data_IF_488975988704
#
_entry.id   IF_488975988704
#
_cell.length_a   1.000
_cell.length_b   1.000
_cell.length_c   1.000
_cell.angle_alpha   90.00
_cell.angle_beta   90.00
_cell.angle_gamma   90.00
#
_symmetry.space_group_name_H-M   'P 1'
#
loop_
_entity.id
_entity.type
_entity.pdbx_description
1 polymer ?
#
# COMPACT_ATOMS: atom_id res chain seq x y z
N UNK A 1 41.72 3.51 -29.02
CA UNK A 1 41.03 2.71 -28.23
C UNK A 1 40.22 2.66 -27.56
N UNK A 2 38.65 2.58 -27.93
CA UNK A 2 37.38 3.30 -26.99
C UNK A 2 36.52 1.77 -27.32
N UNK A 3 36.26 1.00 -26.19
CA UNK A 3 35.74 -0.44 -26.51
C UNK A 3 33.84 0.45 -26.23
N UNK A 4 33.43 0.14 -27.10
CA UNK A 4 31.76 0.61 -26.76
C UNK A 4 31.51 -1.01 -26.75
N UNK A 5 30.06 -0.91 -25.44
CA UNK A 5 29.99 -2.17 -25.30
C UNK A 5 27.87 -1.70 -25.61
N UNK A 6 27.90 -2.35 -26.24
CA UNK A 6 26.16 -2.86 -27.15
C UNK A 6 25.15 -3.08 -26.09
N UNK A 7 23.85 -2.41 -26.08
CA UNK A 7 22.87 -2.75 -24.46
C UNK A 7 22.11 -3.71 -25.73
N UNK A 8 21.20 -5.01 -25.24
CA UNK A 8 20.86 -5.45 -25.88
C UNK A 8 19.35 -4.65 -26.41
N UNK A 9 18.94 -4.80 -27.50
CA UNK A 9 17.41 -4.62 -27.97
C UNK A 9 15.93 -5.17 -27.12
N UNK A 10 15.19 -4.77 -26.33
CA UNK A 10 14.21 -5.50 -26.31
C UNK A 10 12.35 -4.82 -27.04
N UNK A 11 12.60 -5.69 -28.34
CA UNK A 11 11.70 -5.91 -29.13
C UNK A 11 11.29 -7.21 -29.48
N UNK A 12 10.60 -8.26 -28.55
CA UNK A 12 9.89 -9.40 -28.95
C UNK A 12 8.91 -9.34 -27.74
N UNK A 13 7.87 -8.82 -27.81
CA UNK A 13 6.74 -9.29 -27.72
C UNK A 13 5.30 -8.21 -27.95
N UNK A 14 5.04 -8.08 -29.41
CA UNK A 14 3.70 -7.18 -29.52
C UNK A 14 3.59 -8.20 -31.28
N UNK A 15 2.68 -9.12 -30.94
CA UNK A 15 1.85 -9.65 -32.44
C UNK A 15 0.51 -10.35 -31.70
N UNK A 16 -0.53 -9.80 -31.53
CA UNK A 16 -1.89 -10.42 -31.63
C UNK A 16 -2.81 -9.59 -32.26
N UNK A 17 -3.30 -9.64 -33.05
CA UNK A 17 -3.93 -9.35 -34.11
C UNK A 17 -5.26 -8.15 -33.69
N UNK A 18 -5.08 -7.34 -34.24
CA UNK A 18 -6.38 -5.90 -34.76
C UNK A 18 -7.79 -6.94 -35.67
N UNK A 19 -8.99 -6.72 -35.00
CA UNK A 19 -10.28 -6.52 -36.14
C UNK A 19 -10.79 -5.48 -36.16
N UNK A 20 -10.72 -4.36 -37.04
CA UNK A 20 -10.54 -3.43 -37.24
C UNK A 20 -11.92 -2.44 -37.10
N UNK A 21 -11.83 -1.30 -36.80
CA UNK A 21 -13.02 0.33 -37.43
C UNK A 21 -12.94 1.20 -36.31
N UNK A 22 -12.00 2.43 -36.86
CA UNK A 22 -12.36 3.64 -37.38
C UNK A 22 -12.12 4.68 -36.49
N UNK A 23 -10.61 5.65 -36.16
CA UNK A 23 -10.47 6.99 -36.25
C UNK A 23 -10.97 7.41 -34.88
N UNK A 24 -9.55 7.70 -33.84
CA UNK A 24 -10.04 8.62 -33.10
C UNK A 24 -8.76 8.15 -31.89
N UNK A 25 -7.64 8.68 -31.83
CA UNK A 25 -5.95 9.25 -31.27
C UNK A 25 -6.64 8.48 -29.71
N UNK A 26 -6.63 7.28 -29.13
CA UNK A 26 -6.81 7.12 -27.82
C UNK A 26 -5.20 6.19 -27.61
N UNK A 27 -4.68 7.32 -26.81
CA UNK A 27 -3.27 6.04 -26.03
C UNK A 27 -4.00 4.77 -25.49
N UNK A 28 -3.03 3.99 -25.95
CA UNK A 28 -3.78 2.35 -25.38
C UNK A 28 -4.00 2.27 -24.58
N UNK A 29 -5.09 2.06 -24.17
CA UNK A 29 -4.98 1.69 -22.38
C UNK A 29 -5.07 0.43 -22.36
N UNK A 30 -3.57 0.12 -21.72
CA UNK A 30 -3.09 -1.19 -21.45
C UNK A 30 -4.70 -1.59 -19.90
N UNK A 31 -5.13 -2.74 -20.76
CA UNK A 31 -5.85 -3.50 -20.05
C UNK A 31 -5.39 -4.02 -18.95
N UNK A 32 -4.90 -3.98 -18.22
CA UNK A 32 -4.30 -4.71 -16.81
C UNK A 32 -5.36 -5.40 -16.36
N UNK A 33 -6.67 -5.94 -16.46
CA UNK A 33 -7.57 -6.30 -16.18
C UNK A 33 -7.68 -8.01 -16.33
N UNK A 34 -6.54 -8.59 -14.89
CA UNK A 34 -6.58 -9.75 -14.81
C UNK A 34 -7.05 -10.60 -15.07
N UNK A 35 -8.44 -10.40 -15.50
CA UNK A 35 -10.03 -11.08 -14.86
C UNK A 35 -10.76 -11.35 -13.96
N UNK A 36 -9.74 -10.26 -12.75
CA UNK A 36 -10.57 -10.62 -11.49
C UNK A 36 -11.72 -10.31 -11.49
N UNK A 37 -12.94 -10.84 -10.96
CA UNK A 37 -14.58 -10.47 -11.02
C UNK A 37 -14.43 -9.97 -9.38
N UNK A 38 -14.74 -8.41 -9.79
CA UNK A 38 -14.79 -7.85 -8.08
C UNK A 38 -16.15 -8.81 -7.57
N UNK A 39 -16.11 -9.11 -6.33
CA UNK A 39 -17.57 -9.95 -5.75
C UNK A 39 -18.76 -8.59 -5.40
N UNK A 40 -19.73 -8.33 -5.81
CA UNK A 40 -20.94 -7.63 -5.10
C UNK A 40 -21.03 -6.93 -3.65
N UNK A 41 -20.41 -8.05 -2.59
CA UNK A 41 -20.54 -8.05 -1.26
C UNK A 41 -19.57 -8.81 -0.74
N UNK A 42 -18.71 -8.05 0.29
CA UNK A 42 -17.75 -8.78 1.41
C UNK A 42 -18.18 -9.82 1.60
N UNK A 43 -17.16 -10.96 2.60
CA UNK A 43 -17.39 -12.55 3.22
C UNK A 43 -18.70 -12.18 4.12
N UNK A 44 -19.02 -11.24 4.34
CA UNK A 44 -20.15 -11.01 5.12
C UNK A 44 -21.19 -10.29 5.10
N UNK A 45 -21.35 -10.28 3.51
CA UNK A 45 -22.72 -9.37 2.55
C UNK A 45 -22.91 -8.62 3.09
N UNK A 46 -21.99 -7.59 2.63
CA UNK A 46 -22.21 -6.27 3.34
C UNK A 46 -21.03 -5.77 1.67
N UNK A 47 -22.11 -4.30 1.31
CA UNK A 47 -20.51 -3.64 0.63
C UNK A 47 -19.22 -3.11 1.27
N UNK A 48 -18.36 -3.43 0.51
CA UNK A 48 -17.18 -2.95 0.85
C UNK A 48 -16.62 -1.85 1.22
N UNK A 49 -16.15 -1.16 1.74
CA UNK A 49 -15.84 0.02 2.75
C UNK A 49 -16.79 1.08 2.86
N UNK A 50 -17.92 0.80 3.79
CA UNK A 50 -19.09 1.23 3.84
C UNK A 50 -19.08 1.63 5.20
N UNK A 51 -18.30 2.49 5.47
CA UNK A 51 -18.06 3.48 6.68
C UNK A 51 -20.25 3.92 7.60
N UNK A 52 -20.82 4.36 6.49
CA UNK A 52 -21.71 4.79 7.04
C UNK A 52 -22.83 3.67 7.92
N UNK A 53 -22.93 2.22 7.22
CA UNK A 53 -23.16 1.13 7.68
C UNK A 53 -23.36 0.76 8.98
N UNK A 54 -24.67 0.88 9.38
CA UNK A 54 -25.07 0.16 10.76
C UNK A 54 -24.32 -1.55 11.02
N UNK A 55 -23.09 -1.13 11.55
CA UNK A 55 -22.30 -2.32 12.05
C UNK A 55 -21.67 -2.03 13.74
N UNK A 56 -21.63 -3.18 14.31
CA UNK A 56 -20.96 -3.08 15.74
C UNK A 56 -19.48 -2.95 15.36
N UNK A 57 -18.58 -2.20 14.34
CA UNK A 57 -17.52 -2.31 14.27
C UNK A 57 -17.32 -0.42 13.99
N UNK A 58 -18.93 0.13 13.72
CA UNK A 58 -18.84 1.52 13.12
C UNK A 58 -18.35 2.62 14.00
N UNK A 59 -18.70 2.39 14.97
CA UNK A 59 -18.31 3.38 16.29
C UNK A 59 -17.05 3.14 16.80
N UNK A 60 -16.15 2.04 16.06
CA UNK A 60 -14.71 1.88 16.65
C UNK A 60 -13.82 2.40 15.29
N UNK A 61 -14.21 2.11 14.44
CA UNK A 61 -13.89 2.58 13.25
C UNK A 61 -13.87 4.33 13.20
N UNK A 62 -14.83 4.81 13.58
CA UNK A 62 -14.99 6.76 13.55
C UNK A 62 -14.58 7.19 14.40
N UNK A 63 -14.16 6.29 15.60
CA UNK A 63 -13.01 6.42 16.56
C UNK A 63 -11.99 6.76 16.63
N UNK A 64 -11.52 5.71 15.73
CA UNK A 64 -10.28 5.58 15.04
C UNK A 64 -9.32 6.68 14.44
N UNK A 65 -10.59 6.74 13.29
CA UNK A 65 -9.92 7.67 12.36
C UNK A 65 -10.07 9.21 12.69
N UNK A 66 -11.15 9.20 14.04
CA UNK A 66 -11.09 10.70 14.42
C UNK A 66 -9.83 11.09 14.84
N UNK A 67 -9.23 9.61 16.19
CA UNK A 67 -8.18 9.96 16.87
C UNK A 67 -6.82 10.06 15.61
N UNK A 68 -6.89 9.30 14.81
CA UNK A 68 -5.63 9.40 13.52
C UNK A 68 -5.95 10.74 12.93
N UNK A 69 -6.92 11.45 12.52
CA UNK A 69 -7.13 12.71 12.06
C UNK A 69 -6.25 13.81 12.76
N UNK A 70 -6.72 14.07 14.19
CA UNK A 70 -6.52 14.83 15.09
C UNK A 70 -4.54 14.65 15.17
N UNK A 71 -4.30 13.10 15.14
CA UNK A 71 -2.66 13.29 15.48
C UNK A 71 -1.11 13.27 14.78
N UNK A 72 -2.16 12.87 13.29
CA UNK A 72 -1.27 12.80 11.88
C UNK A 72 -0.70 14.28 11.71
N UNK A 73 0.18 14.57 12.71
CA UNK A 73 0.74 16.12 12.41
C UNK A 73 1.86 15.99 11.42
N UNK A 74 2.16 16.86 10.65
CA UNK A 74 3.45 17.51 9.77
C UNK A 74 5.03 16.78 10.72
N UNK A 75 5.14 17.54 11.95
CA UNK A 75 5.88 17.24 12.53
C UNK A 75 5.87 15.96 13.49
N UNK A 76 4.79 15.27 14.09
CA UNK A 76 4.58 14.30 14.60
C UNK A 76 5.07 12.75 13.25
N UNK A 77 5.01 13.12 11.92
CA UNK A 77 5.02 11.86 11.12
C UNK A 77 6.54 12.61 10.95
N UNK A 78 7.41 13.65 10.79
CA UNK A 78 8.80 13.73 10.40
C UNK A 78 9.39 12.88 11.65
N UNK A 79 8.91 12.97 12.96
CA UNK A 79 9.88 12.57 14.61
C UNK A 79 9.66 10.93 14.09
N UNK A 80 8.18 10.64 13.94
CA UNK A 80 8.10 8.93 13.69
C UNK A 80 9.38 8.29 12.45
N UNK A 81 8.85 8.78 11.51
CA UNK A 81 10.08 8.82 9.67
C UNK A 81 11.65 9.40 10.73
N UNK A 82 12.44 9.88 11.48
CA UNK A 82 13.69 9.78 11.88
C UNK A 82 13.84 8.71 12.83
N UNK A 83 12.44 8.49 13.86
CA UNK A 83 13.34 7.17 14.85
C UNK A 83 13.20 5.69 14.04
N UNK A 84 12.32 5.90 13.42
CA UNK A 84 11.79 4.30 12.49
C UNK A 84 12.44 3.97 11.13
N UNK A 85 13.22 5.00 10.43
CA UNK A 85 13.87 5.21 9.49
C UNK A 85 15.24 4.35 9.48
N UNK A 86 15.56 4.21 11.41
CA UNK A 86 17.10 3.73 11.57
C UNK A 86 16.46 2.36 11.07
N UNK A 87 15.05 1.09 11.12
CA UNK A 87 15.35 0.35 11.29
C UNK A 87 16.34 -0.82 12.02
N UNK A 88 16.09 0.03 13.15
CA UNK A 88 17.49 -0.96 14.31
C UNK A 88 16.29 -1.43 15.51
N UNK A 89 15.08 -2.18 15.50
CA UNK A 89 14.46 -2.41 16.50
C UNK A 89 14.68 -3.69 16.34
N UNK A 90 14.76 -4.32 15.28
CA UNK A 90 14.89 -6.10 15.69
C UNK A 90 15.56 -6.53 13.89
N UNK A 91 15.73 -7.51 14.18
CA UNK A 91 16.58 -8.63 13.01
C UNK A 91 15.77 -10.03 12.84
N UNK A 92 14.98 -10.06 12.04
CA UNK A 92 14.00 -11.14 11.80
C UNK A 92 13.80 -11.39 10.19
N UNK A 93 13.53 -12.52 9.30
CA UNK A 93 13.03 -12.95 8.56
C UNK A 93 11.82 -12.40 8.07
N UNK A 94 11.38 -12.13 6.47
CA UNK A 94 9.93 -11.90 6.16
C UNK A 94 9.16 -12.72 6.99
N UNK A 95 9.18 -14.33 6.70
CA UNK A 95 8.39 -14.99 6.85
C UNK A 95 8.28 -15.32 8.77
N UNK A 96 9.25 -14.92 9.49
CA UNK A 96 8.89 -14.87 10.54
C UNK A 96 8.53 -13.61 11.14
N UNK A 97 8.17 -12.65 10.71
CA UNK A 97 7.36 -11.24 10.40
C UNK A 97 6.11 -11.65 9.86
N UNK A 98 5.40 -12.21 9.22
CA UNK A 98 4.36 -13.15 8.54
C UNK A 98 3.70 -14.21 9.98
N UNK A 99 4.58 -14.74 10.45
CA UNK A 99 3.87 -15.07 11.90
C UNK A 99 3.70 -14.59 12.85
N UNK A 100 4.73 -13.63 13.12
CA UNK A 100 4.14 -12.20 14.50
C UNK A 100 3.59 -11.64 14.33
N UNK A 101 2.35 -11.60 13.09
CA UNK A 101 1.60 -10.53 12.74
C UNK A 101 0.37 -11.43 13.01
N UNK A 102 0.73 -12.44 13.15
CA UNK A 102 -0.91 -13.60 13.49
C UNK A 102 -1.74 -13.09 14.97
N UNK A 103 -0.47 -12.85 15.70
CA UNK A 103 -1.34 -11.80 17.14
C UNK A 103 -2.17 -10.62 17.01
N UNK A 104 -2.47 -9.92 15.86
CA UNK A 104 -2.87 -9.20 15.57
C UNK A 104 -4.51 -8.37 14.74
N UNK A 105 -5.15 -7.97 15.05
CA UNK A 105 -6.47 -7.58 14.28
C UNK A 105 -6.61 -6.23 13.81
N UNK A 106 -6.82 -5.89 12.73
CA UNK A 106 -6.90 -4.57 12.43
C UNK A 106 -8.04 -3.83 12.67
N UNK A 107 -8.23 -2.86 13.67
CA UNK A 107 -9.08 -1.84 13.85
C UNK A 107 -9.99 -1.35 13.46
N UNK A 108 -9.02 -0.70 12.06
CA UNK A 108 -9.46 0.10 11.08
C UNK A 108 -9.99 -0.69 10.13
N UNK A 109 -10.08 -1.43 9.64
CA UNK A 109 -11.04 -2.31 8.66
C UNK A 109 -12.04 -2.56 8.65
N UNK A 110 -13.24 -2.34 8.48
CA UNK A 110 -14.44 -2.92 8.46
C UNK A 110 -14.31 -4.27 8.06
N UNK A 111 -14.26 -4.91 7.30
CA UNK A 111 -14.24 -6.02 6.45
C UNK A 111 -13.69 -7.06 6.90
N UNK A 112 -12.36 -7.18 7.76
CA UNK A 112 -11.74 -8.30 8.31
C UNK A 112 -11.61 -8.60 9.66
N UNK A 113 -11.73 -9.83 9.65
CA UNK A 113 -11.89 -10.36 11.49
C UNK A 113 -11.39 -11.96 11.00
N UNK A 114 -10.35 -11.72 10.38
CA UNK A 114 -9.47 -13.02 10.16
C UNK A 114 -7.97 -12.88 10.28
N UNK A 115 -7.35 -13.80 10.86
CA UNK A 115 -5.55 -13.94 11.24
C UNK A 115 -5.32 -13.04 10.03
N UNK A 116 -4.18 -12.33 10.38
CA UNK A 116 -3.50 -11.64 9.19
C UNK A 116 -2.51 -12.35 8.12
N UNK A 117 -2.02 -13.64 8.16
CA UNK A 117 -1.44 -14.20 7.19
C UNK A 117 -2.43 -15.16 6.15
N UNK A 118 -3.59 -15.01 6.89
CA UNK A 118 -4.82 -15.20 5.53
C UNK A 118 -4.91 -14.09 4.68
N UNK A 119 -5.28 -12.60 5.04
CA UNK A 119 -5.25 -11.70 4.08
C UNK A 119 -3.64 -11.68 3.33
N UNK A 120 -2.97 -11.75 3.77
CA UNK A 120 -1.53 -11.81 3.12
C UNK A 120 -1.68 -12.70 2.14
N UNK A 121 -1.95 -14.09 2.39
CA UNK A 121 -1.63 -15.32 1.22
C UNK A 121 -3.00 -15.09 0.20
N UNK A 122 -4.17 -14.81 0.79
CA UNK A 122 -5.58 -14.26 -0.14
C UNK A 122 -4.85 -13.62 -1.04
N UNK A 123 -4.68 -12.01 -0.84
CA UNK A 123 -3.99 -11.20 -1.60
C UNK A 123 -2.90 -11.76 -2.44
N UNK A 124 -1.93 -12.61 -1.96
CA UNK A 124 -0.70 -12.94 -2.74
C UNK A 124 -1.26 -14.19 -3.97
N UNK A 125 -1.71 -15.26 -3.45
CA UNK A 125 -2.42 -16.07 -4.77
C UNK A 125 -3.65 -15.60 -5.06
N UNK A 126 -4.50 -14.49 -5.20
CA UNK A 126 -5.43 -13.99 -6.26
C UNK A 126 -4.56 -13.26 -7.21
N UNK A 127 -3.56 -12.49 -6.91
CA UNK A 127 -3.33 -12.20 -8.07
C UNK A 127 -2.27 -13.15 -8.83
N UNK A 128 -1.37 -14.23 -7.65
CA UNK A 128 -0.54 -15.40 -8.78
C UNK A 128 -1.54 -15.60 -9.42
N UNK A 129 -2.12 -16.14 -9.33
CA UNK A 129 -3.76 -16.38 -10.36
C UNK A 129 -3.63 -15.86 -11.46
N UNK A 130 -3.93 -14.18 -11.43
CA UNK A 130 -4.83 -13.95 -12.70
C UNK A 130 -3.09 -13.15 -13.65
N UNK A 131 -1.73 -13.13 -12.87
CA UNK A 131 -0.34 -12.44 -12.99
C UNK A 131 0.53 -13.42 -13.02
N UNK A 132 0.57 -14.56 -13.41
CA UNK A 132 1.51 -15.69 -12.88
C UNK A 132 3.06 -15.64 -13.48
N UNK A 133 2.96 -14.71 -14.65
CA UNK A 133 4.70 -14.19 -14.78
C UNK A 133 5.17 -13.54 -13.86
N UNK A 134 4.08 -12.37 -13.08
CA UNK A 134 4.94 -11.02 -12.19
C UNK A 134 4.87 -11.46 -10.90
N UNK A 135 6.15 -12.58 -10.83
CA UNK A 135 6.50 -13.22 -9.49
C UNK A 135 6.47 -11.77 -7.93
N UNK A 136 7.39 -11.07 -8.84
CA UNK A 136 7.60 -9.47 -7.98
C UNK A 136 6.06 -8.84 -7.67
N UNK A 137 4.89 -8.72 -7.85
CA UNK A 137 3.74 -8.75 -7.53
C UNK A 137 3.24 -9.68 -6.40
N UNK A 138 3.21 -10.72 -6.96
CA UNK A 138 3.00 -12.06 -5.66
C UNK A 138 3.69 -11.51 -5.15
N UNK A 139 5.07 -11.51 -4.60
CA UNK A 139 5.64 -11.35 -3.48
C UNK A 139 4.98 -9.73 -2.22
N UNK A 140 4.77 -8.86 -3.59
CA UNK A 140 4.36 -7.42 -3.12
C UNK A 140 3.27 -7.95 -2.10
N UNK A 141 2.21 -8.80 -2.76
CA UNK A 141 1.01 -9.24 -2.21
C UNK A 141 1.26 -9.69 -0.38
N UNK A 142 2.11 -10.63 -0.63
CA UNK A 142 2.31 -11.34 0.61
C UNK A 142 3.35 -10.15 1.26
N UNK A 143 3.81 -9.43 1.31
CA UNK A 143 4.54 -8.47 1.99
C UNK A 143 3.76 -7.15 2.62
N UNK A 144 3.31 -6.44 1.72
CA UNK A 144 2.36 -4.97 1.66
C UNK A 144 2.12 -4.83 3.58
N UNK A 145 1.17 -5.73 4.00
CA UNK A 145 0.81 -5.29 5.13
C UNK A 145 1.73 -5.92 6.55
N UNK A 146 2.86 -6.07 6.17
CA UNK A 146 3.88 -6.54 6.84
C UNK A 146 4.61 -5.34 7.95
N UNK A 147 4.26 -3.98 7.57
CA UNK A 147 4.62 -3.07 8.89
C UNK A 147 3.71 -2.50 9.63
N UNK A 148 2.75 -3.60 9.49
CA UNK A 148 1.85 -3.65 11.14
C UNK A 148 2.41 -4.34 11.85
N UNK A 149 3.73 -4.48 12.19
CA UNK A 149 4.39 -5.13 13.20
C UNK A 149 5.06 -4.02 14.20
N UNK A 150 4.66 -2.22 14.06
CA UNK A 150 4.41 -1.64 14.82
C UNK A 150 3.59 -1.43 15.86
N UNK A 151 2.89 -2.29 15.74
CA UNK A 151 1.40 -2.77 17.01
C UNK A 151 2.45 -3.51 17.60
N UNK A 152 3.82 -4.69 17.71
CA UNK A 152 4.09 -5.44 18.47
C UNK A 152 4.67 -4.78 19.42
N UNK A 153 5.16 -5.31 20.64
CA UNK A 153 6.04 -4.18 21.74
C UNK A 153 7.51 -4.22 21.05
N UNK A 154 7.86 -5.46 20.53
CA UNK A 154 9.60 -5.33 20.22
C UNK A 154 9.93 -4.10 18.98
N UNK A 155 9.03 -3.62 18.30
CA UNK A 155 8.37 -2.44 17.34
C UNK A 155 8.28 -1.35 18.00
N UNK A 156 7.87 -1.57 19.17
CA UNK A 156 7.66 0.02 20.16
C UNK A 156 6.00 -0.15 20.21
N UNK A 157 5.39 -0.94 20.32
CA UNK A 157 4.27 -0.96 20.68
C UNK A 157 2.56 -0.11 20.47
N UNK A 158 3.26 0.66 19.57
CA UNK A 158 2.23 1.91 18.59
C UNK A 158 0.64 1.98 18.89
N UNK A 159 0.37 2.77 19.10
CA UNK A 159 -1.68 2.41 18.71
C UNK A 159 -1.41 2.72 17.42
N UNK A 160 -2.88 1.58 17.41
CA UNK A 160 -3.51 1.72 15.91
C UNK A 160 -3.42 2.80 14.93
N UNK A 161 -3.71 3.78 15.40
CA UNK A 161 -4.31 5.37 15.00
C UNK A 161 -2.83 5.64 14.25
N UNK A 162 -1.80 5.21 14.54
CA UNK A 162 -0.12 5.72 14.04
C UNK A 162 0.27 4.28 13.24
N UNK A 163 -0.57 3.42 13.02
CA UNK A 163 -0.04 1.72 12.18
C UNK A 163 -0.92 1.93 10.85
N UNK A 164 -1.75 1.63 11.08
CA UNK A 164 -3.20 1.28 9.94
C UNK A 164 -4.04 2.32 9.69
N UNK A 165 -4.69 2.14 8.81
CA UNK A 165 -5.93 3.02 8.01
C UNK A 165 -5.54 3.64 6.99
N UNK A 166 -6.51 4.14 6.28
CA UNK A 166 -6.34 5.25 5.16
C UNK A 166 -5.40 5.95 5.07
N UNK A 167 -4.75 6.10 4.45
CA UNK A 167 -2.94 7.28 4.68
C UNK A 167 -3.56 9.02 3.30
N UNK A 168 -2.82 9.78 3.99
CA UNK A 168 -2.78 11.19 3.49
C UNK A 168 -1.69 11.90 3.27
N UNK A 169 -1.36 13.03 2.16
CA UNK A 169 -0.04 13.63 2.71
C UNK A 169 -0.50 15.17 3.88
N UNK A 170 0.35 15.00 4.82
CA UNK A 170 0.98 15.62 5.65
C UNK A 170 1.58 17.16 5.28
N UNK A 171 1.46 18.38 5.86
CA UNK A 171 2.00 19.05 5.48
C UNK A 171 1.72 20.00 3.86
N UNK A 172 0.57 19.98 3.54
CA UNK A 172 -0.57 20.33 2.42
C UNK A 172 -2.00 20.34 3.35
N UNK A 173 -3.28 20.85 2.35
CA UNK A 173 -3.99 20.85 2.74
C UNK A 173 -4.74 19.27 2.34
N UNK A 174 -5.68 19.37 3.85
CA UNK A 174 -6.36 18.08 3.74
C UNK A 174 -7.96 17.90 2.16
N UNK A 175 -7.73 17.20 2.07
CA UNK A 175 -8.77 17.05 0.60
C UNK A 175 -10.02 16.34 1.42
N UNK A 176 -11.21 16.50 0.59
CA UNK A 176 -12.13 16.36 1.38
C UNK A 176 -12.66 14.90 0.94
N UNK A 177 -12.22 14.40 0.42
CA UNK A 177 -12.48 12.81 0.28
C UNK A 177 -11.48 11.93 0.70
N UNK A 178 -10.90 12.52 2.09
CA UNK A 178 -10.46 11.72 2.88
C UNK A 178 -11.26 11.00 3.99
N UNK A 179 -11.41 9.74 4.28
CA UNK A 179 -12.48 9.23 4.82
C UNK A 179 -12.93 10.23 6.91
N UNK A 180 -13.77 10.33 6.89
CA UNK A 180 -14.22 11.23 8.27
C UNK A 180 -13.57 12.35 8.01
N UNK A 181 -13.37 13.14 6.91
CA UNK A 181 -12.69 14.67 6.50
C UNK A 181 -13.18 15.25 7.97
N UNK A 182 -14.23 15.47 8.47
CA UNK A 182 -14.79 16.49 9.61
C UNK A 182 -14.24 16.73 10.50
N UNK A 183 -13.37 15.40 10.80
CA UNK A 183 -12.23 15.67 12.23
C UNK A 183 -11.12 16.33 11.78
N UNK A 184 -10.42 16.73 10.58
CA UNK A 184 -9.51 17.02 10.66
C UNK A 184 -9.10 18.58 11.23
N UNK A 185 -10.51 19.28 11.40
CA UNK A 185 -10.73 20.61 11.65
C UNK A 185 -10.26 20.64 13.25
N UNK A 186 -9.97 19.83 13.55
CA UNK A 186 -9.54 19.58 15.44
C UNK A 186 -8.20 19.01 15.41
N UNK A 187 -7.46 19.07 14.27
CA UNK A 187 -6.22 18.79 13.89
C UNK A 187 -5.21 20.67 13.51
N UNK A 188 -3.97 20.43 14.67
CA UNK A 188 -3.52 21.96 14.52
C UNK A 188 -3.11 22.21 13.39
N UNK A 189 -2.47 21.67 11.89
CA UNK A 189 -2.38 22.03 10.78
C UNK A 189 -3.16 22.36 10.15
N UNK A 190 -4.49 21.94 10.41
CA UNK A 190 -5.74 22.50 9.62
C UNK A 190 -5.55 24.18 9.20
N UNK A 191 -5.14 24.70 10.20
CA UNK A 191 -5.05 25.84 10.58
C UNK A 191 -3.86 26.59 10.35
N UNK A 192 -2.90 26.20 10.11
CA UNK A 192 -1.44 26.10 10.16
C UNK A 192 -1.29 27.01 8.15
N UNK A 193 -1.28 28.25 8.24
CA UNK A 193 -0.94 28.55 7.07
C UNK A 193 -0.24 28.21 6.08
N UNK A 194 0.77 27.77 6.99
CA UNK A 194 2.32 27.27 5.86
C UNK A 194 2.06 26.06 5.37
N UNK A 195 0.81 24.92 6.25
CA UNK A 195 0.62 23.80 6.11
C UNK A 195 -0.59 23.38 5.43
N UNK A 196 -1.67 24.28 5.07
CA UNK A 196 -3.23 24.56 4.79
C UNK A 196 -3.41 25.14 3.70
N UNK A 197 -2.22 24.78 2.11
CA UNK A 197 -2.33 25.39 0.92
C UNK A 197 -2.19 24.25 0.30
N UNK A 198 -2.63 24.58 -0.97
CA UNK A 198 -1.91 23.30 -2.06
C UNK A 198 -0.98 22.74 -1.91
N UNK A 199 -0.05 23.13 -2.11
CA UNK A 199 1.40 22.89 -2.15
C UNK A 199 1.97 22.74 -0.30
N UNK A 200 1.45 23.42 0.54
CA UNK A 200 1.83 23.90 1.73
C UNK A 200 3.49 23.74 2.08
N UNK A 201 3.86 22.51 2.10
CA UNK A 201 5.55 22.30 2.60
C UNK A 201 6.33 21.74 0.75
N UNK A 202 5.21 21.85 0.06
CA UNK A 202 5.49 20.58 -0.78
C UNK A 202 6.02 21.88 -1.83
N UNK A 203 6.36 21.26 -2.96
CA UNK A 203 6.17 22.12 -4.51
C UNK A 203 5.24 21.06 -5.82
N UNK A 204 4.85 21.96 -6.72
CA UNK A 204 4.45 21.40 -7.43
C UNK A 204 5.51 20.23 -8.49
N UNK A 205 4.39 18.77 -8.96
CA UNK A 205 5.14 17.60 -9.07
C UNK A 205 6.44 17.59 -8.96
N UNK A 206 6.72 17.64 -7.45
CA UNK A 206 7.68 17.01 -6.49
C UNK A 206 8.15 15.58 -6.33
N UNK A 207 7.24 14.58 -6.50
CA UNK A 207 7.18 13.60 -6.35
C UNK A 207 6.58 12.83 -5.07
N UNK A 208 5.86 12.24 -5.51
CA UNK A 208 5.44 11.35 -3.73
C UNK A 208 6.55 10.80 -2.50
N UNK A 209 7.49 10.19 -3.68
CA UNK A 209 9.31 9.77 -2.78
C UNK A 209 9.62 11.13 -1.56
N UNK A 210 8.86 12.31 -2.43
CA UNK A 210 9.21 13.51 -1.50
C UNK A 210 8.40 14.33 -0.11
N UNK A 211 7.09 13.41 -0.40
CA UNK A 211 6.16 13.71 0.20
C UNK A 211 5.96 12.95 1.55
N UNK A 212 5.91 13.70 2.86
CA UNK A 212 5.70 13.19 4.10
C UNK A 212 4.12 12.57 4.01
N UNK A 213 3.33 11.40 4.31
CA UNK A 213 2.95 10.71 4.35
C UNK A 213 2.42 10.44 6.16
N UNK A 214 1.06 10.41 6.03
CA UNK A 214 0.58 10.15 7.86
C UNK A 214 1.19 8.91 7.97
N UNK A 215 1.68 9.03 9.20
CA UNK A 215 2.64 7.78 9.19
C UNK A 215 2.48 6.19 9.90
N UNK A 216 2.59 5.16 9.13
CA UNK A 216 1.72 4.03 9.29
C UNK A 216 2.40 2.81 8.81
N UNK A 217 2.21 1.66 8.49
CA UNK A 217 2.83 0.71 8.27
C UNK A 217 3.08 0.34 6.81
N UNK A 218 2.35 1.23 5.68
CA UNK A 218 2.94 1.55 4.17
C UNK A 218 4.01 1.92 4.44
N UNK A 219 4.51 3.29 4.94
CA UNK A 219 5.73 4.01 5.02
C UNK A 219 6.73 3.33 5.44
N UNK A 220 6.60 2.54 6.59
CA UNK A 220 7.76 1.91 7.71
C UNK A 220 7.57 0.68 6.68
N UNK A 221 6.58 -0.50 5.85
CA UNK A 221 7.53 -1.03 5.03
C UNK A 221 8.46 -0.65 4.11
N UNK A 222 7.97 0.21 3.53
CA UNK A 222 8.74 0.55 2.21
C UNK A 222 9.75 0.82 3.10
N UNK A 223 10.17 1.78 4.32
CA UNK A 223 11.44 2.05 4.57
C UNK A 223 12.67 0.81 5.23
N UNK A 224 11.64 -0.39 5.63
CA UNK A 224 12.45 -1.75 5.69
C UNK A 224 12.97 -2.17 4.15
N UNK A 225 12.09 -2.42 2.91
CA UNK A 225 12.49 -3.12 2.16
C UNK A 225 13.78 -1.86 1.53
N UNK A 226 13.32 -0.62 1.29
CA UNK A 226 14.32 0.24 0.88
C UNK A 226 15.60 0.08 1.78
N UNK A 227 16.08 0.28 3.14
CA UNK A 227 17.10 0.17 4.10
C UNK A 227 17.79 -1.11 3.97
N UNK A 228 16.88 -2.29 3.35
CA UNK A 228 17.19 -3.84 3.68
C UNK A 228 18.07 -4.13 1.81
N UNK A 229 18.08 -3.15 0.79
CA UNK A 229 18.14 -2.99 -0.18
C UNK A 229 17.61 -4.05 -1.41
N UNK A 230 16.22 -4.62 -0.93
CA UNK A 230 15.38 -5.22 -2.00
C UNK A 230 15.99 -4.97 -3.26
N UNK A 231 15.43 -6.60 -4.02
CA UNK A 231 15.45 -6.08 -6.11
C UNK A 231 14.03 -5.90 -5.98
N UNK A 232 13.15 -5.90 -5.38
CA UNK A 232 11.76 -5.63 -5.93
C UNK A 232 11.96 -4.42 -6.63
N UNK A 233 11.18 -3.89 -7.96
CA UNK A 233 10.97 -3.11 -9.00
C UNK A 233 10.47 -1.90 -8.36
N UNK A 234 10.25 -0.91 -8.68
CA UNK A 234 10.00 0.41 -8.71
C UNK A 234 8.24 0.45 -8.38
N UNK A 235 7.78 -0.52 -9.15
CA UNK A 235 5.74 -0.59 -8.88
C UNK A 235 6.00 -1.28 -7.79
N UNK A 236 6.77 -2.10 -6.91
CA UNK A 236 6.28 -3.05 -5.91
C UNK A 236 6.47 -2.00 -4.81
N UNK A 237 7.90 -1.53 -4.64
CA UNK A 237 7.93 -0.28 -3.93
C UNK A 237 6.90 0.22 -3.45
N UNK A 238 6.76 0.69 -4.95
CA UNK A 238 5.31 1.99 -4.98
C UNK A 238 4.07 1.63 -4.34
N UNK A 239 3.60 0.53 -4.82
CA UNK A 239 2.61 -0.03 -3.85
C UNK A 239 3.03 -0.50 -2.79
N UNK A 240 3.67 -1.08 -2.28
CA UNK A 240 3.98 -1.09 -0.36
C UNK A 240 3.78 0.23 0.13
N UNK A 241 4.26 1.47 -0.83
CA UNK A 241 4.00 2.68 0.57
C UNK A 241 3.10 3.14 -0.11
N UNK A 242 1.86 3.32 -1.05
CA UNK A 242 0.96 3.70 -1.03
C UNK A 242 -0.38 3.16 -1.71
N UNK A 243 -0.54 2.05 -0.95
CA UNK A 243 -1.49 0.80 -1.12
C UNK A 243 -3.17 1.47 -0.18
N UNK A 244 -2.42 2.06 0.94
CA UNK A 244 -3.60 2.84 1.84
C UNK A 244 -3.57 4.16 1.21
N UNK A 245 -3.59 4.82 0.22
CA UNK A 245 -3.50 6.29 -0.16
C UNK A 245 -4.61 6.24 -0.84
N UNK A 246 -6.10 6.05 -0.65
CA UNK A 246 -7.04 5.70 -1.03
C UNK A 246 -7.44 7.43 -1.88
N UNK A 247 -7.62 8.57 -1.26
CA UNK A 247 -7.65 9.89 -2.12
C UNK A 247 -7.31 9.87 -3.33
N UNK A 248 -5.46 9.01 -2.99
CA UNK A 248 -5.12 9.17 -4.65
C UNK A 248 -5.96 8.22 -5.44
N UNK A 249 -5.61 6.82 -5.29
CA UNK A 249 -5.67 6.00 -6.23
C UNK A 249 -7.20 5.71 -6.20
N UNK A 250 -7.75 6.17 -5.40
CA UNK A 250 -9.84 6.02 -5.85
C UNK A 250 -10.10 7.38 -6.00
N UNK A 251 -9.97 8.50 -5.88
CA UNK A 251 -10.90 9.62 -6.29
C UNK A 251 -9.71 10.52 -7.06
N UNK A 252 -8.38 10.37 -7.36
CA UNK A 252 -7.77 11.33 -8.06
C UNK A 252 -7.08 12.52 -7.36
N UNK A 253 -7.55 12.11 -5.82
CA UNK A 253 -6.97 13.90 -5.32
C UNK A 253 -5.20 14.02 -4.92
N UNK A 254 -4.82 14.83 -4.46
CA UNK A 254 -3.04 15.04 -4.69
C UNK A 254 -2.27 14.72 -5.96
N UNK A 255 -2.68 14.27 -7.21
CA UNK A 255 -2.29 14.19 -8.14
C UNK A 255 -1.12 15.38 -9.06
N UNK A 256 -1.33 16.38 -8.39
CA UNK A 256 -0.38 17.88 -8.07
C UNK A 256 1.11 17.60 -7.31
N UNK A 257 0.87 16.55 -6.76
CA UNK A 257 2.37 16.84 -6.13
C UNK A 257 3.37 15.46 -6.49
N UNK A 258 2.07 14.09 -7.70
CA UNK A 258 3.11 12.90 -8.35
C UNK A 258 4.26 13.90 -9.99
N UNK A 259 4.94 13.40 -9.87
CA UNK A 259 5.89 13.29 -10.99
C UNK A 259 5.83 12.22 -11.72
N UNK A 260 6.28 11.77 -13.13
CA UNK A 260 5.77 11.20 -14.42
C UNK A 260 6.29 9.67 -13.76
N UNK A 261 7.08 9.01 -12.97
CA UNK A 261 7.50 8.06 -12.44
C UNK A 261 6.07 7.72 -11.06
N UNK A 262 5.61 8.35 -10.60
CA UNK A 262 4.21 8.19 -9.97
C UNK A 262 3.45 7.53 -10.28
N UNK A 263 2.91 8.07 -11.75
CA UNK A 263 1.69 8.12 -12.67
C UNK A 263 1.94 6.89 -13.86
N UNK A 264 3.37 6.45 -13.70
CA UNK A 264 2.79 4.88 -14.35
C UNK A 264 2.73 3.85 -12.95
N UNK A 265 3.58 4.03 -12.06
CA UNK A 265 3.73 3.11 -10.96
C UNK A 265 2.26 3.01 -10.25
N UNK A 266 1.36 4.28 -10.20
CA UNK A 266 -0.61 4.18 -10.12
C UNK A 266 -1.03 2.77 -10.92
N UNK A 267 -0.93 2.91 -12.00
CA UNK A 267 -1.18 1.32 -12.88
C UNK A 267 -1.27 0.72 -12.43
N UNK A 268 0.21 0.06 -12.00
CA UNK A 268 0.23 -0.95 -11.03
C UNK A 268 -0.63 -0.94 -9.53
N UNK A 269 -0.58 0.09 -8.52
CA UNK A 269 -1.40 0.31 -7.66
C UNK A 269 -2.57 0.23 -7.89
N UNK A 270 -3.39 0.59 -8.72
CA UNK A 270 -4.78 0.29 -9.21
C UNK A 270 -5.33 -0.91 -9.74
N UNK A 271 -4.24 -2.03 -10.13
CA UNK A 271 -4.50 -3.44 -10.15
C UNK A 271 -4.67 -3.90 -8.82
N UNK A 272 -3.09 -3.63 -8.32
CA UNK A 272 -3.11 -4.39 -6.61
C UNK A 272 -4.62 -3.92 -5.72
N UNK A 273 -4.50 -2.87 -5.66
CA UNK A 273 -6.02 -2.55 -4.69
C UNK A 273 -7.28 -3.29 -5.23
N UNK A 274 -7.42 -3.76 -6.54
CA UNK A 274 -8.40 -4.60 -6.15
C UNK A 274 -8.42 -6.09 -5.63
N UNK A 275 -6.73 -6.51 -5.60
CA UNK A 275 -6.52 -7.86 -5.07
C UNK A 275 -6.91 -8.09 -3.49
N UNK A 276 -5.93 -6.44 -3.16
CA UNK A 276 -6.34 -6.50 -1.12
C UNK A 276 -7.39 -6.32 -0.60
N UNK A 277 -8.41 -5.56 -1.98
CA UNK A 277 -9.38 -4.76 -1.32
C UNK A 277 -10.81 -6.48 -0.53
N UNK A 278 -10.62 -7.08 -2.72
CA UNK A 278 -11.58 -8.00 -2.92
C UNK A 278 -11.11 -9.29 -3.03
N UNK A 279 -9.70 -9.90 -2.84
CA UNK A 279 -9.62 -11.13 -2.32
C UNK A 279 -9.60 -11.84 -0.74
N UNK A 280 -10.45 -10.74 -0.29
CA UNK A 280 -10.75 -11.54 1.46
C UNK A 280 -12.10 -12.18 1.48
N UNK A 281 -11.58 -13.32 1.65
CA UNK A 281 -12.65 -15.12 1.65
C UNK A 281 -13.03 -15.72 2.70
N UNK A 282 -13.82 -16.03 3.15
CA UNK A 282 -13.67 -17.24 3.78
C UNK A 282 -12.94 -18.30 4.18
N UNK A 283 -12.55 -18.81 2.61
CA UNK A 283 -12.07 -19.74 2.08
C UNK A 283 -10.32 -19.67 2.32
N UNK A 284 -9.62 -20.62 3.50
CA UNK A 284 -8.68 -20.60 3.92
C UNK A 284 -7.17 -20.96 2.78
N UNK A 285 -6.14 -20.45 3.00
CA UNK A 285 -5.49 -21.00 1.73
C UNK A 285 -4.53 -21.92 2.63
N UNK A 286 -4.31 -23.17 2.50
CA UNK A 286 -2.95 -23.96 2.72
C UNK A 286 -1.88 -23.66 2.58
N UNK A 287 -1.08 -23.08 3.74
CA UNK A 287 0.05 -22.21 4.22
C UNK A 287 1.33 -22.74 3.99
N UNK A 288 1.05 -24.21 4.86
CA UNK A 288 2.24 -25.40 4.47
C UNK A 288 2.61 -25.76 3.03
N UNK A 289 1.34 -25.69 2.23
CA UNK A 289 1.58 -26.01 0.26
C UNK A 289 2.45 -24.61 -0.22
N UNK A 290 1.61 -23.86 0.13
CA UNK A 290 2.26 -22.31 -0.23
C UNK A 290 3.69 -21.81 -0.16
N UNK A 291 4.15 -21.51 1.39
CA UNK A 291 5.14 -21.28 2.07
C UNK A 291 6.51 -21.70 1.22
N UNK A 292 6.70 -22.93 0.65
CA UNK A 292 8.10 -22.89 -0.17
C UNK A 292 7.84 -22.24 -1.33
N UNK A 293 6.63 -21.90 -1.78
CA UNK A 293 6.78 -20.60 -3.21
C UNK A 293 7.28 -19.53 -2.66
N UNK A 294 6.39 -18.97 -1.96
CA UNK A 294 6.78 -17.76 -0.88
C UNK A 294 8.08 -17.86 -0.67
N UNK A 295 8.47 -18.56 0.17
CA UNK A 295 10.05 -18.66 0.36
C UNK A 295 10.55 -18.43 -0.28
N UNK A 296 11.04 -19.01 -1.80
CA UNK A 296 11.75 -18.91 -2.84
C UNK A 296 11.50 -17.45 -3.68
N UNK A 297 10.53 -16.81 -3.28
CA UNK A 297 10.23 -15.43 -3.70
C UNK A 297 10.93 -14.25 -2.64
N UNK A 298 10.77 -14.74 -1.63
CA UNK A 298 11.72 -13.82 -0.42
C UNK A 298 13.04 -13.93 -0.71
N UNK A 299 13.28 -15.18 -0.65
CA UNK A 299 15.01 -15.32 -0.99
C UNK A 299 15.94 -14.73 -2.43
N UNK A 300 14.24 -15.10 -3.17
CA UNK A 300 15.36 -14.22 -4.51
C UNK A 300 15.10 -12.49 -4.88
N UNK A 301 14.39 -11.92 -3.55
CA UNK A 301 14.01 -10.38 -3.77
C UNK A 301 14.29 -9.59 -1.87
N UNK A 302 14.82 -10.30 -1.69
CA UNK A 302 15.26 -10.01 -0.21
C UNK A 302 16.38 -10.91 0.67
N UNK A 303 17.62 -10.00 1.41
CA UNK A 303 18.43 -10.90 1.95
C UNK A 303 17.83 -11.82 3.10
N UNK A 304 18.30 -12.71 3.61
CA UNK A 304 17.63 -13.57 4.52
C UNK A 304 17.10 -13.32 6.20
N UNK A 305 17.91 -12.28 6.54
CA UNK A 305 17.70 -11.46 7.61
C UNK A 305 17.49 -9.99 7.16
N UNK A 306 16.45 -9.62 7.74
CA UNK A 306 16.29 -8.15 7.68
C UNK A 306 16.57 -7.03 8.77
N UNK A 307 16.83 -6.20 8.89
CA UNK A 307 16.70 -5.17 10.01
C UNK A 307 15.27 -4.94 9.70
N UNK A 308 14.42 -4.32 11.03
CA UNK A 308 13.47 -3.81 11.20
C UNK A 308 13.05 -2.87 12.31
#
# INVERSE_FOLDING_TARGET
MTITIEQPHLDAIADRKVAGGGGGDNAAELVLDGGFVVPDSNAFGNAFRNYEAESERKETVEEFYRVNHINQTYDFVRRMREEYGRVDKTEMGIWECIELLNEFIDDSDPDLDMPQIEHLLQTAEAIRKDFPDEDWLHLTGLIHDLGKVLLHPSFGELPQWSVVGDTFPVGCAFDECNVHFKYFKENPDYLNPKLNTKFGAYSEGCGLDNVLMSWGHDDYMYLVAKENKTTLPSAGLFIIRYHSFYPLHKHGAYMHLMNDEDKENLKWLRVFNKYDLYSKSNERIDVEKVKPYYMSLIEKYFPAKLRW
#
